data_IF_482452864635
#
_entry.id   IF_482452864635
#
_cell.length_a   1.000
_cell.length_b   1.000
_cell.length_c   1.000
_cell.angle_alpha   90.00
_cell.angle_beta   90.00
_cell.angle_gamma   90.00
#
_symmetry.space_group_name_H-M   'P 1'
#
loop_
_entity.id
_entity.type
_entity.pdbx_description
1 polymer ?
#
# COMPACT_ATOMS: atom_id res chain seq x y z
N UNK A 1 -9.67 50.50 11.89
CA UNK A 1 -9.68 50.00 10.38
C UNK A 1 -7.89 50.14 10.20
N UNK A 2 -7.49 49.18 9.65
CA UNK A 2 -5.98 48.76 9.92
C UNK A 2 -5.37 47.48 10.34
N UNK A 3 -5.35 46.56 10.08
CA UNK A 3 -5.01 44.73 10.72
C UNK A 3 -5.62 43.76 9.77
N UNK A 4 -6.02 43.53 8.52
CA UNK A 4 -6.61 42.87 7.48
C UNK A 4 -4.70 42.23 7.21
N UNK A 5 -4.67 41.28 8.15
CA UNK A 5 -3.44 40.04 7.49
C UNK A 5 -2.72 39.24 8.99
N UNK A 6 -3.93 38.42 8.95
CA UNK A 6 -3.50 37.07 9.82
C UNK A 6 -4.20 36.11 9.54
N UNK A 7 -3.51 34.61 8.57
CA UNK A 7 -3.83 33.39 8.53
C UNK A 7 -4.58 33.13 7.40
N UNK A 8 -4.46 32.52 6.28
CA UNK A 8 -4.62 31.59 5.38
C UNK A 8 -4.61 30.71 6.08
N UNK A 9 -6.10 30.10 6.31
CA UNK A 9 -6.36 29.10 7.25
C UNK A 9 -6.42 28.03 5.49
N UNK A 10 -5.19 27.14 5.58
CA UNK A 10 -5.31 26.83 4.24
C UNK A 10 -6.08 25.65 3.82
N UNK A 11 -7.04 25.49 3.15
CA UNK A 11 -7.80 24.82 2.78
C UNK A 11 -7.12 23.56 2.21
N UNK A 12 -6.30 22.82 2.84
CA UNK A 12 -5.10 21.48 2.23
C UNK A 12 -6.17 20.78 2.76
N UNK A 13 -7.63 20.27 2.82
CA UNK A 13 -8.63 19.23 2.65
C UNK A 13 -8.17 18.53 1.46
N UNK A 14 -7.28 18.05 1.28
CA UNK A 14 -6.88 17.25 -0.23
C UNK A 14 -6.73 15.79 1.36
N UNK A 15 -8.32 15.56 1.54
CA UNK A 15 -8.44 14.16 2.29
C UNK A 15 -8.26 13.58 1.03
N UNK A 16 -7.28 12.92 1.37
CA UNK A 16 -6.75 11.59 0.05
C UNK A 16 -7.79 10.70 -0.11
N UNK A 17 -8.44 10.91 -1.26
CA UNK A 17 -9.04 9.94 -1.18
C UNK A 17 -8.78 8.72 -1.74
N UNK A 18 -8.28 8.08 -0.60
CA UNK A 18 -7.27 7.04 -0.81
C UNK A 18 -8.38 5.83 -1.61
N UNK A 19 -7.84 5.42 -2.80
CA UNK A 19 -8.73 4.43 -3.56
C UNK A 19 -9.38 3.72 -2.44
N UNK A 20 -10.32 2.82 -2.81
CA UNK A 20 -11.08 1.92 -1.92
C UNK A 20 -9.81 0.74 -2.63
N UNK A 21 -9.45 -0.16 -1.20
CA UNK A 21 -8.17 -1.39 -1.76
C UNK A 21 -9.07 -1.98 -2.11
N UNK A 22 -8.75 -2.88 -3.44
CA UNK A 22 -9.11 -4.53 -3.98
C UNK A 22 -8.95 -5.42 -2.41
N UNK A 23 -10.16 -6.43 -2.40
CA UNK A 23 -10.00 -7.62 -1.65
C UNK A 23 -8.25 -7.79 -0.63
N UNK A 24 -8.25 -8.22 -1.65
CA UNK A 24 -6.38 -9.41 -1.96
C UNK A 24 -5.41 -7.87 -0.67
N UNK A 25 -5.28 -6.69 -1.29
CA UNK A 25 -4.81 -5.57 -0.86
C UNK A 25 -5.25 -5.10 0.14
N UNK A 26 -6.91 -4.62 0.57
CA UNK A 26 -7.03 -4.68 2.03
C UNK A 26 -6.98 -5.60 3.02
N UNK A 27 -7.13 -6.57 2.37
CA UNK A 27 -6.59 -7.91 3.86
C UNK A 27 -5.26 -7.82 4.10
N UNK A 28 -3.74 -8.14 3.07
CA UNK A 28 -2.52 -7.48 3.59
C UNK A 28 -2.58 -5.98 3.98
N UNK A 29 -3.24 -4.90 4.08
CA UNK A 29 -3.37 -3.92 4.83
C UNK A 29 -3.49 -4.18 6.12
N UNK A 30 -4.40 -4.76 6.17
CA UNK A 30 -5.13 -5.00 7.77
C UNK A 30 -3.82 -5.60 8.71
N UNK A 31 -3.65 -6.79 7.79
CA UNK A 31 -2.44 -7.68 8.71
C UNK A 31 -1.20 -6.95 8.85
N UNK A 32 -0.68 -5.80 8.03
CA UNK A 32 0.53 -5.64 8.28
C UNK A 32 0.14 -4.01 8.91
N UNK A 33 -1.39 -3.58 8.99
CA UNK A 33 -1.45 -2.72 10.08
C UNK A 33 -1.45 -3.55 11.38
N UNK A 34 -1.78 -4.53 11.50
CA UNK A 34 -1.12 -5.12 13.14
C UNK A 34 0.60 -5.39 13.35
N UNK A 35 0.58 -5.52 12.54
CA UNK A 35 2.14 -5.94 12.64
C UNK A 35 3.09 -3.78 12.93
N UNK A 36 2.71 -3.66 12.06
CA UNK A 36 2.59 -1.93 12.51
C UNK A 36 2.74 -1.28 14.37
N UNK A 37 1.56 -1.59 14.55
CA UNK A 37 0.87 -1.70 16.28
C UNK A 37 1.05 -2.62 16.48
N UNK A 38 2.15 -2.91 16.70
CA UNK A 38 2.61 -4.37 17.22
C UNK A 38 4.58 -3.90 17.16
N UNK A 39 4.87 -3.24 16.22
CA UNK A 39 6.20 -2.38 16.27
C UNK A 39 7.27 -3.57 15.30
N UNK A 40 6.15 -4.75 14.86
CA UNK A 40 6.80 -5.72 14.31
C UNK A 40 7.33 -5.57 12.67
N UNK A 41 8.19 -6.12 11.65
CA UNK A 41 8.66 -5.88 10.81
C UNK A 41 7.77 -6.80 9.58
N UNK A 42 7.62 -6.22 8.51
CA UNK A 42 7.37 -7.07 7.47
C UNK A 42 7.59 -8.80 7.66
N UNK A 43 6.30 -9.91 7.33
CA UNK A 43 7.63 -10.92 7.38
C UNK A 43 8.32 -11.62 6.47
N UNK A 44 9.51 -12.38 6.65
CA UNK A 44 10.08 -12.83 5.83
C UNK A 44 9.23 -12.96 4.24
N UNK A 45 8.37 -13.62 3.95
CA UNK A 45 7.64 -14.49 3.02
C UNK A 45 6.72 -12.94 2.31
N UNK A 46 6.62 -12.14 2.66
CA UNK A 46 5.70 -10.47 2.02
C UNK A 46 6.19 -10.86 0.42
N UNK A 47 6.96 -10.87 0.33
CA UNK A 47 7.42 -11.18 -0.93
C UNK A 47 6.48 -11.97 -2.30
N UNK A 48 6.95 -13.32 -1.64
CA UNK A 48 6.01 -14.31 -2.27
C UNK A 48 4.55 -14.28 -1.95
N UNK A 49 3.79 -13.77 -1.10
CA UNK A 49 2.43 -13.38 -0.93
C UNK A 49 2.02 -12.05 -1.92
N UNK A 50 2.88 -11.25 -1.96
CA UNK A 50 2.63 -10.39 -3.18
C UNK A 50 2.49 -10.68 -4.37
N UNK A 51 3.69 -11.17 -4.89
CA UNK A 51 3.44 -12.13 -6.30
C UNK A 51 2.67 -13.14 -6.87
N UNK A 52 1.38 -13.47 -5.73
CA UNK A 52 0.42 -14.35 -5.73
C UNK A 52 -0.57 -13.17 -5.98
N UNK A 53 -1.12 -12.19 -5.84
CA UNK A 53 -1.64 -11.37 -6.16
C UNK A 53 -1.89 -10.65 -7.42
N UNK A 54 -3.13 -10.60 -8.08
CA UNK A 54 -3.41 -9.88 -9.33
C UNK A 54 -2.41 -8.55 -9.14
N UNK A 55 -1.66 -8.44 -10.39
CA UNK A 55 -1.45 -7.47 -10.81
C UNK A 55 -1.76 -5.87 -10.17
N UNK A 56 -2.97 -5.91 -10.00
CA UNK A 56 -4.07 -4.55 -9.61
C UNK A 56 -3.85 -4.46 -7.97
N UNK A 57 -4.39 -5.60 -7.58
CA UNK A 57 -4.17 -5.43 -5.81
C UNK A 57 -2.44 -5.19 -5.30
N UNK A 58 -1.76 -6.15 -6.30
CA UNK A 58 -0.45 -6.20 -5.67
C UNK A 58 0.25 -4.48 -5.72
N UNK A 59 -0.09 -3.80 -6.90
CA UNK A 59 0.34 -2.38 -6.82
C UNK A 59 -0.04 -1.47 -5.67
N UNK A 60 -1.34 -1.47 -5.16
CA UNK A 60 -2.39 -1.21 -4.16
C UNK A 60 -1.36 -1.35 -2.79
N UNK A 61 -1.10 -2.65 -2.98
CA UNK A 61 -0.71 -3.01 -1.58
C UNK A 61 1.02 -2.79 -1.55
N UNK A 62 1.62 -2.71 -2.25
CA UNK A 62 3.21 -1.93 -2.74
C UNK A 62 2.76 -1.09 -2.10
N UNK A 63 2.01 0.23 -2.63
CA UNK A 63 1.85 1.33 -2.55
C UNK A 63 1.28 1.86 -0.91
N UNK A 64 0.35 1.29 -0.29
CA UNK A 64 0.43 0.91 0.96
C UNK A 64 1.53 0.68 2.07
N UNK A 65 2.01 0.13 1.46
CA UNK A 65 3.69 -0.61 2.35
C UNK A 65 4.51 0.58 2.66
N UNK A 66 4.36 0.75 1.37
CA UNK A 66 5.61 2.25 1.15
C UNK A 66 5.33 3.39 1.83
N UNK A 67 3.68 3.59 1.80
CA UNK A 67 3.32 4.83 2.92
C UNK A 67 3.73 4.75 4.35
N UNK A 68 2.74 3.38 4.76
CA UNK A 68 3.31 2.93 6.06
C UNK A 68 4.70 3.06 6.75
N UNK A 69 5.49 2.79 5.83
CA UNK A 69 7.04 2.99 5.91
C UNK A 69 7.89 1.40 6.37
N UNK A 70 6.61 0.54 6.02
CA UNK A 70 7.00 -0.98 5.77
C UNK A 70 8.13 -1.32 5.10
N UNK A 71 7.79 -0.78 3.49
CA UNK A 71 8.49 -0.66 2.62
C UNK A 71 10.08 0.35 2.07
N UNK A 72 11.05 -0.31 3.34
CA UNK A 72 12.55 0.82 2.95
C UNK A 72 13.23 0.53 2.46
N UNK A 73 13.31 -0.47 1.79
CA UNK A 73 14.27 -1.02 0.85
C UNK A 73 14.28 -1.02 -0.61
N UNK A 74 15.45 -1.71 -1.52
CA UNK A 74 14.65 -1.35 -3.40
C UNK A 74 13.68 -1.19 -4.06
N UNK A 75 13.62 -0.22 -4.78
CA UNK A 75 12.57 -0.83 -6.04
C UNK A 75 12.39 -1.77 -6.06
N UNK A 76 11.38 -2.20 -6.29
CA UNK A 76 10.45 -3.01 -7.25
C UNK A 76 10.61 -3.13 -8.50
N UNK A 77 11.25 -3.91 -9.27
CA UNK A 77 10.61 -4.21 -10.73
C UNK A 77 10.21 -4.48 -11.46
N UNK A 78 10.03 -3.82 -12.87
CA UNK A 78 8.76 -2.99 -13.08
C UNK A 78 7.92 -4.47 -13.71
N UNK A 79 8.47 -5.71 -13.89
CA UNK A 79 8.21 -7.14 -14.53
C UNK A 79 7.60 -7.73 -13.13
N UNK A 80 8.07 -7.69 -11.73
CA UNK A 80 7.14 -8.42 -10.33
C UNK A 80 6.04 -7.34 -10.13
N UNK A 81 5.88 -6.19 -10.56
CA UNK A 81 4.61 -5.56 -10.43
C UNK A 81 3.86 -5.58 -11.51
N UNK A 82 4.38 -5.94 -12.65
CA UNK A 82 3.23 -5.88 -13.64
C UNK A 82 2.34 -6.95 -13.89
N UNK A 83 3.58 -8.29 -13.92
CA UNK A 83 3.25 -10.18 -14.25
C UNK A 83 2.30 -10.09 -13.50
N UNK A 84 1.24 -11.03 -14.91
CA UNK A 84 0.44 -11.45 -13.82
C UNK A 84 0.92 -13.24 -12.67
N UNK A 85 -0.47 -12.99 -11.46
CA UNK A 85 0.04 -14.13 -11.01
C UNK A 85 0.18 -14.93 -11.19
N UNK A 86 0.80 -15.97 -10.84
CA UNK A 86 1.16 -17.66 -11.21
C UNK A 86 -0.45 -18.04 -11.20
N UNK A 87 -0.85 -19.00 -12.16
CA UNK A 87 -2.06 -19.38 -12.45
C UNK A 87 -2.04 -20.44 -11.83
N UNK A 88 -2.87 -20.41 -10.40
CA UNK A 88 -2.77 -21.54 -9.42
C UNK A 88 -3.30 -22.67 -10.70
N UNK A 89 -2.25 -24.01 -9.89
CA UNK A 89 -2.05 -24.83 -11.10
C UNK A 89 -3.79 -25.91 -10.00
N UNK A 90 -4.86 -25.84 -10.68
CA UNK A 90 -6.17 -26.01 -9.80
C UNK A 90 -7.22 -25.75 -11.22
N UNK A 91 -7.09 -25.99 -12.16
CA UNK A 91 -8.22 -26.19 -12.79
C UNK A 91 -7.86 -27.13 -14.02
N UNK A 92 -8.03 -28.24 -14.04
CA UNK A 92 -8.36 -29.78 -14.62
C UNK A 92 -9.56 -30.86 -14.32
#
# INVERSE_FOLDING_TARGET
MIGALVMVMGLATSASADPALLPDAAALADEATGWLLEGEALPADYRTRLMRMPPEARLQALVFLRRAGLLTTDPWALSDVLDPAPADAGDK
#
